data_IF_188995561155
#
_entry.id   IF_188995561155
#
_cell.length_a   1.000
_cell.length_b   1.000
_cell.length_c   1.000
_cell.angle_alpha   90.00
_cell.angle_beta   90.00
_cell.angle_gamma   90.00
#
_symmetry.space_group_name_H-M   'P 1'
#
loop_
_entity.id
_entity.type
_entity.pdbx_description
1 polymer ?
#
# COMPACT_ATOMS: atom_id res chain seq x y z
N UNK A 1 -17.77 -3.45 -28.14
CA UNK A 1 -17.76 -2.95 -26.93
C UNK A 1 -17.34 -3.47 -25.79
N UNK A 2 -16.51 -4.77 -25.71
CA UNK A 2 -16.15 -5.57 -25.42
C UNK A 2 -14.91 -4.99 -25.02
N UNK A 3 -14.13 -5.37 -26.37
CA UNK A 3 -12.08 -4.96 -26.88
C UNK A 3 -12.22 -3.45 -26.28
N UNK A 4 -13.58 -2.52 -26.13
CA UNK A 4 -12.45 -1.14 -25.74
C UNK A 4 -12.51 -1.13 -24.29
N UNK A 5 -12.83 -2.13 -23.23
CA UNK A 5 -13.29 -1.94 -21.90
C UNK A 5 -11.83 -3.23 -21.59
N UNK A 6 -11.34 -4.10 -22.06
CA UNK A 6 -10.59 -4.77 -21.91
C UNK A 6 -9.08 -3.88 -22.38
N UNK A 7 -8.98 -3.19 -23.13
CA UNK A 7 -8.11 -2.05 -23.10
C UNK A 7 -7.67 -0.92 -22.54
N UNK A 8 -8.88 -0.92 -21.96
CA UNK A 8 -8.83 0.66 -20.80
C UNK A 8 -8.52 -0.22 -19.43
N UNK A 9 -8.87 -1.76 -19.17
CA UNK A 9 -8.20 -2.23 -18.20
C UNK A 9 -6.88 -2.48 -18.17
N UNK A 10 -6.38 -3.05 -19.27
CA UNK A 10 -5.04 -3.62 -19.47
C UNK A 10 -3.73 -2.05 -18.64
N UNK A 11 -4.57 -1.23 -19.74
CA UNK A 11 -3.89 0.16 -19.59
C UNK A 11 -3.77 0.37 -17.90
N UNK A 12 -4.74 0.53 -17.79
CA UNK A 12 -4.88 1.02 -16.30
C UNK A 12 -4.12 -0.36 -15.23
N UNK A 13 -4.20 -1.51 -15.38
CA UNK A 13 -3.00 -2.22 -14.82
C UNK A 13 -1.69 -1.85 -14.83
N UNK A 14 -1.09 -1.47 -16.33
CA UNK A 14 0.14 -1.46 -16.26
C UNK A 14 0.35 -0.33 -16.12
N UNK A 15 -0.46 1.16 -16.17
CA UNK A 15 0.12 1.85 -15.13
C UNK A 15 0.00 2.15 -14.21
N UNK A 16 -0.72 1.12 -13.39
CA UNK A 16 -0.56 0.93 -12.03
C UNK A 16 0.37 0.14 -11.86
N UNK A 17 1.22 -0.65 -12.32
CA UNK A 17 2.17 -1.71 -12.00
C UNK A 17 3.39 -0.72 -12.33
N UNK A 18 4.06 0.40 -13.23
CA UNK A 18 4.47 1.30 -13.65
C UNK A 18 4.64 1.91 -12.62
N UNK A 19 4.07 2.65 -11.85
CA UNK A 19 3.48 3.35 -10.31
C UNK A 19 3.93 2.48 -9.25
N UNK A 20 3.71 1.39 -9.20
CA UNK A 20 4.17 0.88 -8.08
C UNK A 20 5.67 0.19 -8.15
N UNK A 21 5.98 0.43 -9.37
CA UNK A 21 7.10 0.08 -9.61
C UNK A 21 8.32 1.24 -9.09
N UNK A 22 8.19 2.15 -9.29
CA UNK A 22 8.37 3.55 -8.92
C UNK A 22 8.64 3.53 -7.52
N UNK A 23 7.51 3.77 -6.74
CA UNK A 23 7.06 3.72 -5.29
C UNK A 23 8.26 2.79 -4.58
N UNK A 24 8.03 1.45 -5.57
CA UNK A 24 8.72 0.47 -4.72
C UNK A 24 10.41 0.69 -4.82
N UNK A 25 11.06 1.39 -5.54
CA UNK A 25 12.47 1.91 -5.86
C UNK A 25 12.48 2.78 -4.55
N UNK A 26 11.50 3.58 -4.56
CA UNK A 26 11.66 5.03 -3.67
C UNK A 26 11.66 4.34 -2.01
N UNK A 27 10.81 3.61 -2.06
CA UNK A 27 10.52 2.86 -0.58
C UNK A 27 11.47 2.70 0.04
N UNK A 28 12.58 1.93 -1.03
CA UNK A 28 13.39 0.55 -0.89
C UNK A 28 14.63 1.50 -0.58
N UNK A 29 14.90 2.57 -1.25
CA UNK A 29 15.92 3.64 -1.03
C UNK A 29 16.13 4.45 0.22
N UNK A 30 14.78 4.74 0.76
CA UNK A 30 14.36 5.46 1.97
C UNK A 30 14.86 4.13 2.93
N UNK A 31 14.52 3.32 2.89
CA UNK A 31 14.48 2.02 3.90
C UNK A 31 16.07 1.51 3.96
N UNK A 32 16.89 1.64 2.52
CA UNK A 32 18.02 0.99 2.89
C UNK A 32 19.10 2.26 3.34
N UNK A 33 18.71 3.37 3.10
CA UNK A 33 19.53 4.29 3.96
C UNK A 33 19.24 4.39 5.34
N UNK A 34 17.40 3.78 5.77
CA UNK A 34 17.64 4.02 7.17
C UNK A 34 18.51 2.67 7.67
N UNK A 35 18.67 1.80 7.40
CA UNK A 35 19.47 0.50 7.45
C UNK A 35 20.75 0.94 7.24
N UNK A 36 20.87 1.62 6.50
CA UNK A 36 22.92 2.21 6.64
C UNK A 36 22.89 3.01 7.89
N UNK A 37 22.09 3.65 8.77
CA UNK A 37 22.00 4.79 9.70
C UNK A 37 22.31 6.16 8.93
N UNK A 38 22.39 6.04 7.97
CA UNK A 38 22.19 7.52 6.95
C UNK A 38 20.82 7.96 7.34
N UNK A 39 21.05 9.38 6.74
CA UNK A 39 19.61 10.09 6.88
C UNK A 39 18.90 9.64 5.48
N UNK A 40 17.68 9.04 5.86
CA UNK A 40 16.61 8.33 4.94
C UNK A 40 16.29 9.50 3.84
N UNK A 41 16.11 10.78 3.99
CA UNK A 41 15.88 11.81 3.03
C UNK A 41 16.56 11.97 1.96
N UNK A 42 18.54 11.54 2.27
CA UNK A 42 19.40 12.01 1.37
C UNK A 42 19.20 11.12 -0.05
N UNK A 43 18.09 9.49 0.20
CA UNK A 43 18.14 8.74 -0.84
C UNK A 43 18.19 9.16 -1.92
N UNK A 44 17.21 10.55 -2.41
CA UNK A 44 16.73 11.19 -3.06
C UNK A 44 15.51 10.34 -4.05
N UNK A 45 15.35 10.71 -5.35
CA UNK A 45 14.49 9.99 -6.23
C UNK A 45 14.90 8.73 -6.89
N UNK A 46 16.32 8.31 -6.89
CA UNK A 46 16.86 7.08 -7.23
C UNK A 46 17.56 6.26 -6.51
N UNK A 47 17.81 6.56 -5.44
CA UNK A 47 19.15 6.22 -4.28
C UNK A 47 19.39 4.74 -3.95
N UNK A 48 17.87 3.51 -4.43
CA UNK A 48 17.79 2.54 -4.10
C UNK A 48 18.54 1.67 -5.60
N UNK A 49 18.17 2.94 -6.65
CA UNK A 49 19.24 2.25 -7.76
C UNK A 49 20.51 2.51 -7.68
N UNK A 50 20.87 4.04 -7.37
CA UNK A 50 22.31 4.38 -7.04
C UNK A 50 23.45 3.34 -5.98
N UNK A 51 22.72 2.70 -5.10
CA UNK A 51 23.01 1.95 -4.19
C UNK A 51 23.80 0.75 -4.29
N UNK A 52 22.21 0.56 -4.97
CA UNK A 52 22.63 -1.16 -6.01
C UNK A 52 24.24 -1.24 -6.59
N UNK A 53 24.09 0.06 -7.48
CA UNK A 53 24.96 0.14 -8.35
C UNK A 53 26.35 0.36 -7.59
N UNK A 54 26.58 1.56 -6.81
CA UNK A 54 27.58 1.31 -5.54
C UNK A 54 27.84 -0.30 -5.67
N UNK A 55 27.34 -1.12 -4.70
CA UNK A 55 27.27 -2.28 -4.61
C UNK A 55 27.41 -3.16 -5.17
N UNK A 56 27.33 -3.26 -6.53
CA UNK A 56 27.88 -3.97 -7.89
C UNK A 56 29.07 -3.53 -8.61
N UNK A 57 29.13 -2.50 -8.19
CA UNK A 57 30.34 -2.12 -8.53
C UNK A 57 31.53 -2.20 -7.29
N UNK A 58 31.09 -2.74 -6.23
CA UNK A 58 31.82 -3.20 -4.89
C UNK A 58 32.61 -2.05 -4.33
N UNK A 59 31.57 -0.63 -4.27
CA UNK A 59 32.10 0.10 -3.20
C UNK A 59 31.37 -0.18 -1.68
N UNK A 60 30.17 -0.93 -1.49
CA UNK A 60 29.74 -1.07 -0.58
C UNK A 60 29.58 -2.68 0.19
N UNK A 61 30.77 -3.28 0.19
CA UNK A 61 30.96 -4.02 0.63
C UNK A 61 30.59 -4.53 2.02
N UNK A 62 29.22 -5.30 2.09
CA UNK A 62 28.88 -5.79 3.33
C UNK A 62 27.85 -5.64 2.97
N UNK A 63 26.94 -4.37 2.34
CA UNK A 63 25.98 -4.12 2.34
C UNK A 63 24.77 -4.72 1.90
N UNK A 64 24.68 -5.80 1.16
CA UNK A 64 24.04 -6.43 0.20
C UNK A 64 23.16 -7.21 1.01
N UNK A 65 23.09 -7.67 2.13
CA UNK A 65 21.53 -7.91 3.27
C UNK A 65 21.04 -6.71 3.01
N UNK A 66 21.48 -5.84 3.72
CA UNK A 66 20.34 -4.44 4.10
C UNK A 66 19.59 -3.83 2.26
N UNK A 67 20.46 -4.12 1.89
CA UNK A 67 20.13 -3.24 -0.02
C UNK A 67 19.00 -4.64 -0.62
N UNK A 68 19.32 -5.98 -0.18
CA UNK A 68 17.93 -6.90 -0.14
C UNK A 68 16.87 -6.86 0.46
N UNK A 69 16.90 -6.66 1.79
CA UNK A 69 16.26 -6.22 2.87
C UNK A 69 15.59 -5.37 2.32
N UNK A 70 15.97 -4.30 1.72
CA UNK A 70 15.21 -2.84 2.15
C UNK A 70 14.39 -2.99 0.31
N UNK A 71 15.20 -4.09 -0.35
CA UNK A 71 14.12 -4.11 -1.63
C UNK A 71 12.54 -5.04 -1.91
N UNK A 72 13.22 -5.75 -0.76
CA UNK A 72 11.86 -6.79 -0.13
C UNK A 72 10.76 -5.97 0.25
N UNK A 73 11.10 -5.01 1.45
CA UNK A 73 10.36 -3.98 1.97
C UNK A 73 9.38 -3.02 0.95
N UNK A 74 10.28 -2.47 0.23
CA UNK A 74 9.78 -1.06 -0.71
C UNK A 74 9.34 -2.11 -1.89
N UNK A 75 8.87 -3.89 -2.73
CA UNK A 75 7.91 -4.26 -3.14
C UNK A 75 7.08 -5.01 -2.36
N UNK A 76 7.27 -4.98 -0.96
CA UNK A 76 5.77 -5.47 -0.47
C UNK A 76 5.64 -4.55 -0.12
N UNK A 77 5.58 -3.18 0.13
CA UNK A 77 4.51 -2.09 0.66
C UNK A 77 4.31 -1.81 -0.29
N UNK A 78 4.45 -1.49 -1.76
CA UNK A 78 4.02 -1.39 -2.86
C UNK A 78 2.61 -2.08 -3.55
N UNK A 79 2.97 -3.00 -3.66
CA UNK A 79 2.68 -4.36 -4.47
C UNK A 79 1.33 -4.87 -3.36
N UNK A 80 1.86 -5.19 -2.48
CA UNK A 80 0.82 -5.83 -1.10
C UNK A 80 0.01 -5.01 -0.25
N UNK A 81 1.01 -4.19 -0.07
CA UNK A 81 0.23 -2.73 0.89
C UNK A 81 -1.39 -2.37 0.53
N UNK A 82 -1.69 -1.95 -1.04
CA UNK A 82 -2.44 -1.57 -1.98
C UNK A 82 -3.64 -3.13 -1.48
N UNK A 83 -3.54 -3.80 -1.69
CA UNK A 83 -4.32 -5.61 -1.67
C UNK A 83 -4.80 -5.12 0.37
N UNK A 84 -3.63 -5.57 0.67
CA UNK A 84 -4.40 -5.21 2.29
C UNK A 84 -5.46 -4.19 2.53
N UNK A 85 -5.01 -3.32 2.31
CA UNK A 85 -5.82 -1.87 2.71
C UNK A 85 -7.18 -2.25 1.98
N UNK A 86 -7.39 -2.71 0.70
CA UNK A 86 -8.75 -2.64 0.16
C UNK A 86 -9.11 -4.12 0.94
N UNK A 87 -8.40 -5.02 1.57
CA UNK A 87 -9.18 -6.14 1.89
C UNK A 87 -9.63 -5.70 3.63
N UNK A 88 -8.96 -4.65 4.43
CA UNK A 88 -9.29 -3.88 5.65
C UNK A 88 -10.52 -3.30 5.47
N UNK A 89 -10.44 -2.35 4.41
CA UNK A 89 -11.77 -1.41 3.72
C UNK A 89 -13.19 -2.12 3.66
N UNK A 90 -12.80 -3.25 2.82
CA UNK A 90 -13.98 -4.43 2.64
C UNK A 90 -14.31 -4.68 3.35
N UNK A 91 -13.63 -5.27 4.87
CA UNK A 91 -13.95 -6.16 6.07
C UNK A 91 -14.51 -5.02 6.89
N UNK A 92 -14.25 -3.89 7.08
CA UNK A 92 -14.85 -2.95 8.00
C UNK A 92 -16.18 -2.24 6.97
N UNK A 93 -16.28 -2.13 5.97
CA UNK A 93 -17.52 -2.01 5.47
C UNK A 93 -18.94 -3.14 5.17
N UNK A 94 -18.22 -4.25 5.52
CA UNK A 94 -18.63 -5.87 5.60
C UNK A 94 -19.33 -5.86 7.53
N UNK A 95 -19.12 -4.83 8.04
CA UNK A 95 -19.18 -4.89 9.71
C UNK A 95 -20.39 -3.77 9.35
N UNK A 96 -21.75 -4.40 9.01
CA UNK A 96 -22.95 -4.41 9.66
C UNK A 96 -23.11 -3.54 11.22
N UNK A 97 -23.95 -1.89 11.06
CA UNK A 97 -23.79 -1.33 12.02
C UNK A 97 -23.48 -1.95 13.49
N UNK A 98 -23.07 -1.73 14.28
CA UNK A 98 -22.88 -2.68 15.68
C UNK A 98 -24.22 -2.49 16.64
N UNK A 99 -24.98 -1.57 16.19
CA UNK A 99 -25.93 -1.32 17.14
C UNK A 99 -27.16 -1.26 16.27
N UNK A 100 -26.94 -1.30 14.67
CA UNK A 100 -28.83 -1.01 13.80
C UNK A 100 -28.29 0.26 13.82
N UNK A 101 -29.61 0.62 12.91
CA UNK A 101 -29.82 1.93 12.82
C UNK A 101 -30.32 2.68 14.49
N UNK A 102 -29.82 2.82 15.06
CA UNK A 102 -30.05 3.64 16.22
C UNK A 102 -30.99 4.91 16.30
N UNK A 103 -31.79 4.73 16.34
CA UNK A 103 -32.73 5.76 16.05
C UNK A 103 -33.86 5.51 17.30
N UNK A 104 -34.06 7.06 17.78
CA UNK A 104 -35.69 6.96 18.84
C UNK A 104 -36.40 6.31 18.27
N UNK A 105 -37.29 5.68 18.73
CA UNK A 105 -38.55 4.66 18.52
C UNK A 105 -39.48 5.52 18.31
N UNK A 106 -40.60 5.79 17.21
CA UNK A 106 -41.37 6.51 16.87
C UNK A 106 -42.04 6.43 18.04
N UNK A 107 -43.45 7.53 17.89
CA UNK A 107 -45.12 7.05 18.79
C UNK A 107 -45.55 5.66 18.94
N UNK A 108 -45.96 5.47 17.12
CA UNK A 108 -46.39 4.12 16.19
C UNK A 108 -45.46 2.91 16.78
N UNK A 109 -43.92 3.26 17.18
CA UNK A 109 -43.28 1.83 17.23
C UNK A 109 -43.87 1.64 18.98
N UNK A 110 -43.24 2.91 19.78
CA UNK A 110 -43.73 2.67 21.25
C UNK A 110 -45.13 1.90 21.67
N UNK A 111 -46.58 2.48 21.05
CA UNK A 111 -48.19 2.09 21.23
C UNK A 111 -47.90 0.71 21.12
N UNK A 112 -47.12 0.24 18.99
CA UNK A 112 -47.14 -1.29 18.98
C UNK A 112 -46.34 -1.93 19.93
N UNK A 113 -45.35 -1.55 20.85
CA UNK A 113 -44.57 -2.32 21.92
C UNK A 113 -45.11 -2.08 23.22
N UNK A 114 -46.50 -1.64 23.52
CA UNK A 114 -47.36 -1.96 24.22
C UNK A 114 -46.84 -0.56 25.69
N UNK A 115 -45.65 0.22 25.34
CA UNK A 115 -45.40 0.98 26.56
C UNK A 115 -45.77 2.28 26.36
N UNK A 116 -46.98 2.52 25.69
CA UNK A 116 -48.10 3.78 26.27
C UNK A 116 -49.40 3.03 26.36
#
# INVERSE_FOLDING_TARGET
>A
MAVGRAVTITLGVLIALGVASIVALWIAGFVFFALAHDNPLRAGGFGYIDALTDWSNGWLRGYGRRLAVAGMIGCGQAFVGPLVLIGVVRAQRGQRELHGSARFATEAEIRKAGLL
#
